data_IF_232598528128
#
_entry.id   IF_232598528128
#
_cell.length_a   1.000
_cell.length_b   1.000
_cell.length_c   1.000
_cell.angle_alpha   90.00
_cell.angle_beta   90.00
_cell.angle_gamma   90.00
#
_symmetry.space_group_name_H-M   'P 1'
#
loop_
_entity.id
_entity.type
_entity.pdbx_description
1 polymer ?
#
# COMPACT_ATOMS: atom_id res chain seq x y z
N UNK A 1 9.39 16.24 7.20
CA UNK A 1 8.27 15.18 7.17
C UNK A 1 6.48 16.01 7.58
N UNK A 2 6.37 17.14 7.85
CA UNK A 2 5.36 18.02 7.90
C UNK A 2 4.69 18.55 6.75
N UNK A 3 4.81 17.49 5.81
CA UNK A 3 4.61 18.41 4.01
C UNK A 3 3.18 17.86 4.03
N UNK A 4 2.94 16.60 4.43
CA UNK A 4 1.37 15.76 3.64
C UNK A 4 0.15 15.34 4.88
N UNK A 5 0.67 16.43 6.48
CA UNK A 5 -0.26 15.54 7.37
C UNK A 5 -0.76 14.04 7.49
N UNK A 6 0.52 13.08 7.46
CA UNK A 6 0.06 11.74 7.90
C UNK A 6 0.35 11.84 9.31
N UNK A 7 -0.72 11.28 9.58
CA UNK A 7 -0.29 11.19 11.19
C UNK A 7 -0.17 9.42 11.67
N UNK A 8 -0.27 8.10 10.23
CA UNK A 8 0.61 6.84 10.87
C UNK A 8 2.18 7.10 10.36
N UNK A 9 3.18 6.07 11.09
CA UNK A 9 4.07 5.94 11.03
C UNK A 9 4.01 5.98 9.73
N UNK A 10 5.61 6.54 9.23
CA UNK A 10 6.04 6.54 7.98
C UNK A 10 7.62 5.65 8.18
N UNK A 11 7.90 5.07 7.52
CA UNK A 11 9.06 4.27 7.80
C UNK A 11 9.77 4.21 6.15
N UNK A 12 11.30 3.97 6.08
CA UNK A 12 11.71 3.73 5.01
C UNK A 12 12.43 2.88 4.78
N UNK A 13 12.59 2.04 3.89
CA UNK A 13 13.28 0.78 4.01
C UNK A 13 14.53 1.28 3.11
N UNK A 14 15.72 0.92 4.07
CA UNK A 14 16.97 1.12 3.49
C UNK A 14 17.83 0.08 3.00
N UNK A 15 16.99 -0.63 1.86
CA UNK A 15 17.69 -1.70 1.40
C UNK A 15 18.30 -1.76 0.20
N UNK A 16 19.77 -2.11 -0.37
CA UNK A 16 20.49 -1.83 -1.37
C UNK A 16 20.03 -3.24 -2.57
N UNK A 17 19.50 -3.86 -2.33
CA UNK A 17 18.86 -5.73 -3.21
C UNK A 17 17.73 -5.24 -3.06
N UNK A 18 17.07 -4.25 -4.26
CA UNK A 18 15.77 -4.29 -4.08
C UNK A 18 15.30 -5.48 -5.36
N UNK A 19 15.56 -6.00 -5.52
CA UNK A 19 15.52 -7.58 -5.80
C UNK A 19 15.17 -8.65 -4.93
N UNK A 20 15.58 -8.53 -3.91
CA UNK A 20 15.71 -9.53 -3.15
C UNK A 20 14.26 -9.66 -1.96
N UNK A 21 14.09 -8.43 -2.24
CA UNK A 21 12.25 -8.20 -1.22
C UNK A 21 11.19 -7.84 -2.21
N UNK A 22 11.18 -8.28 -3.50
CA UNK A 22 9.91 -8.27 -4.52
C UNK A 22 9.19 -9.38 -3.84
N UNK A 23 9.70 -10.56 -4.72
CA UNK A 23 9.15 -12.09 -4.03
C UNK A 23 8.62 -12.09 -2.18
N UNK A 24 9.05 -11.66 -1.64
CA UNK A 24 9.01 -11.39 -0.01
C UNK A 24 7.74 -10.54 -0.19
N UNK A 25 7.45 -9.35 -0.67
CA UNK A 25 6.17 -8.49 -0.21
C UNK A 25 5.03 -9.08 -1.62
N UNK A 26 5.48 -9.45 -2.95
CA UNK A 26 4.51 -10.26 -3.57
C UNK A 26 5.29 -10.83 -5.11
N UNK A 27 4.95 -12.38 -4.90
CA UNK A 27 5.59 -13.16 -5.63
C UNK A 27 4.78 -12.81 -7.02
N UNK A 28 3.53 -12.13 -7.35
CA UNK A 28 3.65 -11.87 -9.03
C UNK A 28 3.73 -10.68 -8.83
N UNK A 29 4.25 -10.04 -8.13
CA UNK A 29 4.67 -8.79 -9.14
C UNK A 29 5.89 -8.87 -9.52
N UNK A 30 5.69 -7.87 -11.18
CA UNK A 30 7.04 -8.08 -11.74
C UNK A 30 8.32 -7.18 -11.53
N UNK A 31 7.87 -6.40 -10.25
CA UNK A 31 9.57 -5.68 -10.17
C UNK A 31 9.24 -4.15 -10.13
N UNK A 32 8.02 -3.53 -11.27
CA UNK A 32 7.55 -2.71 -11.95
C UNK A 32 7.48 -1.68 -11.01
N UNK A 33 8.17 -0.60 -10.89
CA UNK A 33 7.82 0.74 -10.10
C UNK A 33 7.61 1.94 -10.71
N UNK A 34 6.42 2.69 -10.07
CA UNK A 34 6.14 2.74 -9.04
C UNK A 34 4.97 1.69 -8.78
N UNK A 35 5.02 0.53 -7.51
CA UNK A 35 3.66 0.13 -6.80
C UNK A 35 3.28 0.56 -5.81
N UNK A 36 2.29 0.34 -5.17
CA UNK A 36 0.95 0.61 -4.13
C UNK A 36 0.56 -0.58 -3.61
N UNK A 37 0.62 -1.25 -2.42
CA UNK A 37 0.74 -2.10 -1.58
C UNK A 37 -0.56 -1.44 -0.25
N UNK A 38 -1.91 -2.33 -0.32
CA UNK A 38 -2.77 -1.83 0.64
C UNK A 38 -3.03 -3.62 1.12
N UNK A 39 -3.13 -3.14 2.56
CA UNK A 39 -2.80 -4.20 3.51
C UNK A 39 -4.11 -3.89 4.36
N UNK A 40 -5.21 -4.72 4.55
CA UNK A 40 -5.91 -4.84 5.99
C UNK A 40 -5.74 -6.38 6.73
N UNK A 41 -5.07 -6.22 7.47
CA UNK A 41 -4.59 -7.62 8.40
C UNK A 41 -6.43 -7.76 8.84
N UNK A 42 -7.19 -6.97 9.39
CA UNK A 42 -8.30 -6.91 10.23
C UNK A 42 -9.31 -7.99 9.31
N UNK A 43 -9.39 -7.51 8.17
CA UNK A 43 -10.43 -8.24 7.10
C UNK A 43 -9.81 -9.13 6.34
N UNK A 44 -8.38 -9.60 6.37
CA UNK A 44 -7.87 -10.00 5.40
C UNK A 44 -7.59 -9.55 4.02
N UNK A 45 -7.79 -8.66 3.80
CA UNK A 45 -7.62 -8.08 2.16
C UNK A 45 -6.32 -7.23 1.87
N UNK A 46 -6.08 -7.85 0.65
CA UNK A 46 -5.08 -7.40 0.32
C UNK A 46 -5.23 -6.65 -1.00
N UNK A 47 -4.69 -5.64 -1.53
CA UNK A 47 -4.91 -4.74 -3.10
C UNK A 47 -3.22 -4.69 -3.17
N UNK A 48 -2.92 -5.17 -4.64
CA UNK A 48 -1.55 -4.33 -5.53
C UNK A 48 -1.73 -3.73 -6.38
N UNK A 49 -0.79 -2.53 -6.46
CA UNK A 49 -1.22 -1.85 -7.96
C UNK A 49 -0.09 -1.72 -8.19
N UNK A 50 0.32 -2.19 -9.63
CA UNK A 50 1.76 -2.16 -10.27
C UNK A 50 1.21 -1.14 -11.53
N UNK A 51 2.82 -0.05 -11.59
CA UNK A 51 2.61 1.39 -11.62
C UNK A 51 1.84 2.32 -11.51
N UNK A 52 1.21 3.55 -12.25
CA UNK A 52 1.05 4.45 -11.41
C UNK A 52 -0.72 4.35 -11.29
N UNK A 53 -0.91 4.16 -9.67
CA UNK A 53 -2.35 4.25 -9.33
C UNK A 53 -2.99 5.55 -9.82
N UNK A 54 -4.62 5.48 -10.14
CA UNK A 54 -5.46 6.48 -10.46
C UNK A 54 -5.83 7.01 -9.08
N UNK A 55 -5.83 8.32 -8.70
CA UNK A 55 -6.02 8.71 -7.19
C UNK A 55 -7.81 7.79 -6.74
N UNK A 56 -8.80 7.96 -7.67
CA UNK A 56 -9.60 7.96 -7.43
C UNK A 56 -10.14 6.69 -7.56
N UNK A 57 -9.77 5.51 -8.52
CA UNK A 57 -9.55 4.12 -7.88
C UNK A 57 -8.85 4.11 -6.73
N UNK A 58 -7.85 4.53 -6.27
CA UNK A 58 -7.17 4.37 -4.99
C UNK A 58 -7.70 4.50 -4.09
N UNK A 59 -8.94 5.91 -3.95
CA UNK A 59 -9.58 6.09 -3.26
C UNK A 59 -10.75 5.12 -2.55
N UNK A 60 -11.55 4.66 -3.84
CA UNK A 60 -12.36 3.21 -3.68
C UNK A 60 -11.80 2.51 -3.01
N UNK A 61 -10.84 1.71 -3.72
CA UNK A 61 -10.22 0.79 -2.66
C UNK A 61 -9.57 0.14 -1.32
N UNK A 62 -9.51 2.29 -0.87
CA UNK A 62 -9.16 2.28 0.31
C UNK A 62 -10.90 2.17 1.21
N UNK A 63 -11.69 2.80 0.08
CA UNK A 63 -12.80 2.80 1.38
C UNK A 63 -13.68 1.67 1.36
N UNK A 64 -13.34 0.40 0.58
CA UNK A 64 -13.22 -1.40 0.66
C UNK A 64 -13.14 -1.66 1.58
N UNK A 65 -11.31 -1.38 1.71
CA UNK A 65 -11.04 -2.09 2.75
C UNK A 65 -10.85 -1.04 4.27
N UNK A 66 -11.76 0.06 3.76
CA UNK A 66 -11.71 0.35 5.97
C UNK A 66 -13.37 0.35 6.15
N UNK A 67 -13.73 -0.65 7.31
CA UNK A 67 -15.12 -0.53 7.80
C UNK A 67 -15.39 0.73 7.93
N UNK A 68 -16.76 1.24 7.78
CA UNK A 68 -17.48 2.62 7.44
C UNK A 68 -17.01 2.89 9.02
N UNK A 69 -16.61 4.53 9.49
CA UNK A 69 -16.18 4.62 10.47
C UNK A 69 -17.62 5.50 10.74
N UNK A 70 -18.31 4.72 11.89
CA UNK A 70 -19.39 5.34 12.68
C UNK A 70 -19.74 3.88 13.64
N UNK A 71 -18.71 3.57 14.45
CA UNK A 71 -18.82 3.25 16.06
C UNK A 71 -17.41 3.47 16.89
N UNK A 72 -17.12 3.76 17.22
CA UNK A 72 -16.36 4.11 18.57
C UNK A 72 -15.69 5.49 18.83
#
# INVERSE_FOLDING_TARGET
MSKNNIESEVVLLDEPDYNAWIDEVDKDWSGTIPATLLINLTMGKRVFFEGQVNMEHFVDELKKMTPATGAN
#
